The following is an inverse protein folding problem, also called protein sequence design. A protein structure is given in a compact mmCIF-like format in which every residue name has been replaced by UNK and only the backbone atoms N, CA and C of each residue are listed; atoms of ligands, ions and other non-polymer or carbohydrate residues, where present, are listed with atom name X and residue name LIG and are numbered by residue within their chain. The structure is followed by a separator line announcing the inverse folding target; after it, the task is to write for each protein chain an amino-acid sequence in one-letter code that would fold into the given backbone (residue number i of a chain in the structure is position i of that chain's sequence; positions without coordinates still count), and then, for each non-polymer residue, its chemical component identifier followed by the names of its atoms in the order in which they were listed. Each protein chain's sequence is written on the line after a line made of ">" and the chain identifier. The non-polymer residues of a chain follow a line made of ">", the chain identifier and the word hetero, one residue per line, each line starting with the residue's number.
data_IF_545005542206
#
_entry.id   IF_545005542206
#
_cell.length_a   1.000
_cell.length_b   1.000
_cell.length_c   1.000
_cell.angle_alpha   90.00
_cell.angle_beta   90.00
_cell.angle_gamma   90.00
#
_symmetry.space_group_name_H-M   'P 1'
#
loop_
_entity.id
_entity.type
_entity.pdbx_description
1 polymer ?
#
# COMPACT_ATOMS: atom_id res chain seq x y z
N UNK A 1 -2.24 -17.87 -9.64
CA UNK A 1 -2.16 -16.34 -10.30
C UNK A 1 -0.50 -16.10 -9.48
N UNK A 2 0.75 -16.07 -10.48
CA UNK A 2 1.44 -15.61 -9.74
C UNK A 2 1.87 -13.72 -9.72
N UNK A 3 0.71 -13.22 -8.87
CA UNK A 3 1.02 -11.92 -9.45
C UNK A 3 2.20 -11.11 -9.12
N UNK A 4 3.18 -11.41 -8.03
CA UNK A 4 4.27 -11.12 -7.18
C UNK A 4 5.37 -11.27 -8.68
N UNK A 5 5.71 -11.76 -9.09
CA UNK A 5 6.77 -11.87 -10.33
C UNK A 5 7.30 -10.50 -10.83
N UNK A 6 6.16 -9.64 -11.00
CA UNK A 6 6.16 -7.94 -11.57
C UNK A 6 5.43 -7.44 -10.33
N UNK A 7 6.12 -7.53 -9.15
CA UNK A 7 5.86 -6.35 -8.24
C UNK A 7 7.17 -6.28 -7.43
N UNK A 8 8.01 -5.19 -7.64
CA UNK A 8 9.12 -4.83 -7.10
C UNK A 8 8.96 -5.55 -5.33
N UNK A 9 9.93 -5.59 -5.19
CA UNK A 9 10.54 -6.08 -3.17
C UNK A 9 9.43 -4.97 -2.51
N UNK A 10 9.50 -3.92 -2.61
CA UNK A 10 8.86 -3.06 -2.09
C UNK A 10 7.43 -3.12 -1.96
N UNK A 11 7.27 -3.12 -3.14
CA UNK A 11 5.34 -3.82 -3.06
C UNK A 11 4.89 -4.95 -2.67
N UNK A 12 5.76 -5.91 -2.72
CA UNK A 12 5.64 -7.20 -1.91
C UNK A 12 5.25 -6.72 -0.32
N UNK A 13 6.28 -5.85 -0.04
CA UNK A 13 6.28 -5.63 1.88
C UNK A 13 4.91 -4.97 2.28
N UNK A 14 4.37 -3.84 1.02
CA UNK A 14 3.22 -3.52 1.51
C UNK A 14 2.00 -4.25 1.73
N UNK A 15 1.95 -5.16 0.20
CA UNK A 15 1.17 -6.13 0.09
C UNK A 15 0.87 -6.75 1.50
N UNK A 16 2.07 -7.35 2.38
CA UNK A 16 1.74 -8.31 3.04
C UNK A 16 1.51 -7.80 4.58
N UNK A 17 2.02 -6.00 4.47
CA UNK A 17 1.40 -5.42 5.65
C UNK A 17 0.04 -5.34 5.60
N UNK A 18 -0.32 -5.14 4.60
CA UNK A 18 -1.83 -5.37 4.00
C UNK A 18 -2.72 -6.29 4.12
N UNK A 19 -2.42 -7.41 4.30
CA UNK A 19 -2.98 -8.66 4.14
C UNK A 19 -3.37 -8.73 6.03
N UNK A 20 -2.24 -8.44 6.83
CA UNK A 20 -2.11 -8.70 8.00
C UNK A 20 -2.55 -7.86 8.17
N UNK A 21 -2.59 -6.83 8.46
CA UNK A 21 -3.01 -5.57 9.22
C UNK A 21 -4.69 -4.88 9.11
N UNK A 22 -5.07 -5.42 7.26
CA UNK A 22 -6.01 -4.98 6.89
C UNK A 22 -6.08 -3.30 6.08
N UNK A 23 -7.31 -2.81 6.73
CA UNK A 23 -6.72 -1.13 5.91
C UNK A 23 -6.20 -0.53 6.46
N UNK A 24 -4.64 0.44 6.01
CA UNK A 24 -3.94 1.21 6.64
C UNK A 24 -3.79 2.65 6.36
N UNK A 25 -3.46 3.48 6.61
CA UNK A 25 -3.04 4.78 6.39
C UNK A 25 -1.99 4.73 5.96
N UNK A 26 -1.36 5.94 4.66
CA UNK A 26 0.14 6.08 4.00
C UNK A 26 1.15 6.12 5.16
N UNK A 27 0.33 7.15 6.56
CA UNK A 27 1.49 7.77 7.18
C UNK A 27 1.71 6.77 8.10
N UNK A 28 0.71 5.20 7.91
CA UNK A 28 1.37 4.24 8.99
C UNK A 28 2.04 3.29 8.05
N UNK A 29 1.54 3.03 6.73
CA UNK A 29 2.77 2.31 6.31
C UNK A 29 4.06 2.94 6.03
N UNK A 30 4.28 3.87 5.69
CA UNK A 30 5.70 4.79 5.76
C UNK A 30 6.55 3.98 7.74
N UNK A 31 5.62 4.40 8.87
CA UNK A 31 6.11 4.23 9.87
C UNK A 31 6.61 2.37 10.30
N UNK A 32 5.85 1.83 9.48
CA UNK A 32 5.71 0.19 9.51
C UNK A 32 6.81 -0.14 8.66
N UNK A 33 7.12 -0.09 7.67
CA UNK A 33 7.92 -0.34 6.25
C UNK A 33 9.38 -0.10 6.16
N UNK A 34 9.66 1.30 6.76
CA UNK A 34 10.96 1.95 7.18
C UNK A 34 11.51 2.13 5.87
N UNK A 35 10.53 1.96 4.71
CA UNK A 35 10.69 2.58 3.00
C UNK A 35 10.35 4.14 3.33
N UNK A 36 11.23 4.73 2.21
CA UNK A 36 11.70 6.07 2.02
C UNK A 36 9.87 6.23 1.37
N UNK A 37 9.45 7.72 1.39
CA UNK A 37 8.26 8.03 1.00
C UNK A 37 8.17 8.27 -0.63
N UNK A 38 9.41 8.12 -1.34
CA UNK A 38 9.27 8.14 -2.98
C UNK A 38 9.18 6.30 -3.40
N UNK A 39 9.61 6.05 -2.38
CA UNK A 39 9.68 4.40 -2.91
C UNK A 39 7.71 3.84 -2.65
N UNK A 40 7.64 4.14 -0.91
CA UNK A 40 6.34 3.63 -0.75
C UNK A 40 5.30 3.96 -1.95
N UNK A 41 5.20 5.36 -2.12
CA UNK A 41 4.48 6.20 -3.45
C UNK A 41 4.15 4.99 -4.77
N UNK A 42 5.40 4.79 -5.33
CA UNK A 42 5.53 4.10 -6.27
C UNK A 42 5.08 2.79 -5.99
N UNK A 43 5.70 2.05 -5.12
CA UNK A 43 5.17 0.69 -4.79
C UNK A 43 3.60 0.89 -4.59
N UNK A 44 2.94 1.71 -4.09
CA UNK A 44 1.38 1.75 -3.96
C UNK A 44 0.55 1.76 -5.55
N UNK A 45 1.24 3.01 -5.98
CA UNK A 45 1.10 3.37 -8.14
C UNK A 45 0.97 2.12 -8.32
N UNK A 46 2.27 0.93 -7.99
CA UNK A 46 2.29 -0.47 -9.02
C UNK A 46 1.17 -1.20 -8.26
N UNK A 47 0.72 -1.72 -7.19
CA UNK A 47 -0.06 -1.76 -6.53
C UNK A 47 -1.80 -1.61 -7.00
N UNK A 48 -1.56 -0.44 -7.11
CA UNK A 48 -2.65 0.19 -7.67
C UNK A 48 -3.50 -0.03 -9.12
N UNK A 49 -2.31 -0.37 -9.85
CA UNK A 49 -2.09 -0.21 -11.66
C UNK A 49 -2.78 -1.85 -11.39
N UNK A 50 -2.41 -2.52 -10.72
CA UNK A 50 -2.33 -3.97 -10.94
C UNK A 50 -4.03 -4.49 -10.44
N UNK A 51 -4.68 -3.41 -9.40
CA UNK A 51 -5.87 -3.80 -9.28
C UNK A 51 -5.48 -5.05 -7.54
N UNK A 52 -4.42 -4.83 -7.23
CA UNK A 52 -4.36 -5.46 -5.81
C UNK A 52 -5.28 -4.64 -4.81
N UNK A 53 -4.40 -3.68 -4.66
CA UNK A 53 -5.31 -2.46 -3.41
C UNK A 53 -5.86 -1.22 -4.41
N UNK A 54 -7.09 -0.64 -3.32
CA UNK A 54 -7.89 0.40 -3.33
C UNK A 54 -7.23 1.39 -2.61
N UNK A 55 -7.54 2.26 -3.06
CA UNK A 55 -7.35 3.69 -2.07
C UNK A 55 -8.60 4.45 -1.62
N UNK A 56 -9.07 4.98 -0.21
CA UNK A 56 -9.84 5.68 -0.46
C UNK A 56 -9.48 7.07 1.00
N UNK A 57 -10.33 7.95 1.28
CA UNK A 57 -10.47 9.08 1.97
C UNK A 57 -10.59 8.31 3.55
N UNK A 58 -9.51 8.64 4.31
CA UNK A 58 -10.04 8.60 5.71
C UNK A 58 -10.84 9.33 5.80
N UNK A 59 -12.42 9.03 6.17
CA UNK A 59 -13.39 9.98 7.03
C UNK A 59 -13.19 10.94 8.49
N UNK A 60 -12.21 10.50 9.11
CA UNK A 60 -11.73 11.47 9.87
C UNK A 60 -10.93 12.51 10.26
N UNK A 61 -10.05 12.24 8.65
CA UNK A 61 -9.19 13.09 8.24
C UNK A 61 -8.72 12.69 6.61
N UNK A 62 -9.80 13.68 5.34
CA UNK A 62 -9.61 13.66 3.95
C UNK A 62 -8.03 13.88 3.30
N UNK A 63 -7.09 14.79 4.03
CA UNK A 63 -5.71 14.77 3.87
C UNK A 63 -4.92 13.33 4.07
N UNK A 64 -5.65 12.28 4.66
CA UNK A 64 -4.91 11.11 5.00
C UNK A 64 -5.64 10.16 3.94
N UNK A 65 -5.26 9.16 3.20
CA UNK A 65 -5.32 8.05 2.25
C UNK A 65 -5.60 6.86 3.15
N UNK A 66 -6.10 5.48 3.17
CA UNK A 66 -6.38 4.44 3.27
C UNK A 66 -6.32 3.38 2.35
N UNK A 67 -5.19 2.74 2.06
CA UNK A 67 -5.18 1.56 1.68
C UNK A 67 -5.80 -0.15 1.63
N UNK A 68 -6.49 -0.72 0.94
CA UNK A 68 -6.89 -1.81 1.48
C UNK A 68 -6.64 -2.68 0.39
N UNK A 69 -6.47 -3.98 0.71
CA UNK A 69 -6.63 -5.07 -0.01
C UNK A 69 -7.77 -4.83 -1.37
N UNK A 70 -7.93 -5.18 -2.35
CA UNK A 70 -9.04 -5.36 -3.55
C UNK A 70 -9.83 -7.13 -3.33
#
# INVERSE_FOLDING_TARGET
>A
MNYFVSVPKSGRAIYTVLKDRGPISYSQLLKRTSIPKRTLSYALSILKEKGLITESHNFADMRNRIYALN
#
